data_IF_544885070748
#
_entry.id   IF_544885070748
#
_cell.length_a   1.000
_cell.length_b   1.000
_cell.length_c   1.000
_cell.angle_alpha   90.00
_cell.angle_beta   90.00
_cell.angle_gamma   90.00
#
_symmetry.space_group_name_H-M   'P 1'
#
loop_
_entity.id
_entity.type
_entity.pdbx_description
1 polymer ?
#
# COMPACT_ATOMS: atom_id res chain seq x y z
N UNK A 1 -6.48 10.39 -15.72
CA UNK A 1 -4.94 10.48 -14.90
C UNK A 1 -5.37 9.56 -13.67
N UNK A 2 -4.12 8.47 -13.81
CA UNK A 2 -4.03 7.77 -12.26
C UNK A 2 -3.26 8.65 -11.58
N UNK A 3 -3.50 9.25 -10.64
CA UNK A 3 -2.40 9.64 -9.68
C UNK A 3 -2.36 9.24 -8.21
N UNK A 4 -1.10 8.23 -7.65
CA UNK A 4 -1.60 7.76 -6.35
C UNK A 4 -0.44 8.09 -5.95
N UNK A 5 -0.51 9.18 -4.45
CA UNK A 5 -0.02 9.87 -3.71
C UNK A 5 0.90 8.78 -2.16
N UNK A 6 1.98 8.70 -2.22
CA UNK A 6 2.38 7.91 -2.06
C UNK A 6 3.01 8.97 -0.19
N UNK A 7 2.20 8.47 1.34
CA UNK A 7 2.98 9.09 2.42
C UNK A 7 3.09 7.54 3.27
N UNK A 8 4.73 8.52 4.07
CA UNK A 8 5.82 7.47 5.17
C UNK A 8 4.24 8.14 6.07
N UNK A 9 4.01 6.93 6.81
CA UNK A 9 3.08 7.07 7.91
C UNK A 9 4.16 6.12 9.48
N UNK A 10 4.21 6.70 10.44
CA UNK A 10 4.58 6.30 11.64
C UNK A 10 4.20 4.77 12.18
N UNK A 11 3.09 4.79 12.27
CA UNK A 11 2.67 3.52 12.53
C UNK A 11 0.78 3.46 12.04
N UNK A 12 0.92 1.66 11.85
CA UNK A 12 -0.34 1.17 11.44
C UNK A 12 -1.19 1.56 12.89
N UNK A 13 -2.54 2.07 12.60
CA UNK A 13 -3.85 2.06 13.51
C UNK A 13 -5.05 0.71 12.98
N UNK A 14 -4.71 -0.18 13.84
CA UNK A 14 -5.91 -1.58 13.57
C UNK A 14 -7.39 -0.68 13.88
N UNK A 15 -8.41 -1.02 12.86
CA UNK A 15 -9.43 -0.67 12.66
C UNK A 15 -10.40 -1.44 13.81
N UNK A 16 -11.54 -0.69 14.18
CA UNK A 16 -12.62 -1.92 15.23
C UNK A 16 -12.45 -3.11 14.67
N UNK A 17 -12.55 -3.95 15.26
CA UNK A 17 -12.85 -5.61 15.38
C UNK A 17 -11.33 -5.96 14.61
N UNK A 18 -10.25 -4.98 14.65
CA UNK A 18 -8.71 -6.23 14.15
C UNK A 18 -8.23 -6.35 15.67
N UNK A 19 -7.27 -7.74 15.73
CA UNK A 19 -6.81 -7.68 16.41
C UNK A 19 -5.26 -6.25 16.74
N UNK A 20 -5.05 -5.87 17.81
CA UNK A 20 -4.83 -5.04 18.59
C UNK A 20 -3.09 -4.98 18.11
N UNK A 21 -2.43 -6.21 17.69
CA UNK A 21 -1.37 -6.60 17.55
C UNK A 21 -1.27 -6.57 15.71
N UNK A 22 -1.96 -6.31 15.00
CA UNK A 22 -2.11 -5.88 13.52
C UNK A 22 -0.95 -5.24 13.15
N UNK A 23 -0.09 -5.44 11.93
CA UNK A 23 0.82 -4.89 11.28
C UNK A 23 0.53 -4.84 9.96
N UNK A 24 0.48 -3.69 9.46
CA UNK A 24 0.79 -3.78 8.38
C UNK A 24 2.16 -2.51 7.56
N UNK A 25 2.58 -3.08 6.35
CA UNK A 25 3.67 -2.51 5.92
C UNK A 25 3.52 -1.35 4.93
N UNK A 26 2.22 -1.92 4.18
CA UNK A 26 1.33 -1.19 3.19
C UNK A 26 0.05 -0.84 3.23
N UNK A 27 -0.44 0.39 2.54
CA UNK A 27 -2.22 0.16 2.93
C UNK A 27 -1.96 1.14 1.60
N UNK A 28 -3.07 0.40 0.46
CA UNK A 28 -3.47 1.14 -0.43
C UNK A 28 -5.09 1.42 -0.32
N UNK A 29 -5.44 3.04 -0.13
CA UNK A 29 -6.68 3.42 0.05
C UNK A 29 -7.03 4.14 -0.84
N UNK A 30 -7.94 3.82 -2.30
CA UNK A 30 -8.79 4.19 -3.20
C UNK A 30 -9.71 3.75 -3.78
N UNK A 31 -10.26 4.73 -4.51
CA UNK A 31 -11.97 4.50 -5.07
C UNK A 31 -11.45 3.16 -6.11
N UNK A 32 -12.26 2.24 -6.57
CA UNK A 32 -11.82 1.28 -7.70
C UNK A 32 -12.42 1.76 -9.28
N UNK A 33 -11.19 1.53 -9.97
CA UNK A 33 -11.37 2.24 -11.33
C UNK A 33 -12.85 2.13 -12.05
N UNK A 34 -13.33 0.82 -11.74
CA UNK A 34 -14.69 0.42 -12.22
C UNK A 34 -15.75 1.57 -11.81
N UNK A 35 -15.20 2.19 -10.51
CA UNK A 35 -16.44 3.29 -9.44
C UNK A 35 -16.01 4.09 -9.65
N UNK A 36 -15.47 4.81 -10.63
CA UNK A 36 -14.49 6.13 -10.69
C UNK A 36 -15.55 6.86 -12.29
N UNK A 37 -16.50 7.70 -12.14
CA UNK A 37 -17.18 8.51 -13.18
C UNK A 37 -17.21 10.11 -13.28
N UNK A 38 -17.66 10.69 -14.51
CA UNK A 38 -17.36 11.63 -14.38
C UNK A 38 -17.37 12.72 -13.42
N UNK A 39 -17.90 12.59 -12.03
CA UNK A 39 -17.80 13.10 -10.69
C UNK A 39 -16.69 13.32 -10.26
N UNK A 40 -16.23 11.86 -10.29
CA UNK A 40 -14.95 11.79 -9.65
C UNK A 40 -13.40 12.72 -10.01
N UNK A 41 -13.30 12.75 -10.99
CA UNK A 41 -12.43 14.24 -11.97
C UNK A 41 -12.71 15.54 -11.11
N UNK A 42 -13.63 15.78 -10.82
CA UNK A 42 -14.39 16.87 -10.59
C UNK A 42 -14.50 17.46 -9.28
N UNK A 43 -13.47 16.78 -8.31
CA UNK A 43 -12.68 17.27 -6.91
C UNK A 43 -12.29 16.00 -5.93
N UNK A 44 -12.35 14.83 -6.66
CA UNK A 44 -11.42 13.56 -5.71
C UNK A 44 -10.61 14.01 -5.23
N UNK A 45 -10.07 13.67 -4.20
CA UNK A 45 -8.65 13.34 -3.76
C UNK A 45 -7.64 12.09 -4.95
N UNK A 46 -6.94 11.88 -4.43
CA UNK A 46 -5.91 10.88 -5.71
C UNK A 46 -5.95 9.92 -4.69
N UNK A 47 -5.89 8.65 -5.01
CA UNK A 47 -5.73 7.71 -4.22
C UNK A 47 -4.36 7.53 -3.64
N UNK A 48 -4.93 6.69 -2.30
CA UNK A 48 -3.01 6.87 -1.30
C UNK A 48 -2.29 5.52 -1.01
N UNK A 49 -1.23 5.73 -1.04
CA UNK A 49 -0.53 4.52 -0.41
C UNK A 49 0.17 4.92 0.99
N UNK A 50 -0.19 3.93 1.84
CA UNK A 50 0.15 4.37 2.89
C UNK A 50 1.84 3.64 3.27
N UNK A 51 2.66 3.50 3.57
CA UNK A 51 3.67 3.04 3.64
C UNK A 51 4.28 3.42 5.68
N UNK A 52 4.23 2.40 6.37
CA UNK A 52 4.27 2.28 7.76
C UNK A 52 5.66 2.05 7.99
N UNK A 53 6.42 2.68 8.65
CA UNK A 53 7.73 3.17 9.28
C UNK A 53 7.87 2.12 10.26
N UNK A 54 7.56 2.45 11.54
CA UNK A 54 7.35 1.75 12.73
C UNK A 54 7.43 -0.02 12.35
N UNK A 55 6.70 -0.41 11.42
CA UNK A 55 6.16 -1.95 11.11
C UNK A 55 7.62 -2.31 10.33
N UNK A 56 8.05 -1.75 8.98
CA UNK A 56 9.25 -1.80 8.71
C UNK A 56 10.18 -2.27 9.06
N UNK A 57 10.43 -0.96 10.12
CA UNK A 57 11.86 -0.94 11.04
C UNK A 57 11.74 -2.12 12.08
N UNK A 58 10.62 -2.97 12.22
CA UNK A 58 10.74 -4.07 13.09
C UNK A 58 11.20 -5.05 12.79
N UNK A 59 10.48 -5.07 10.98
CA UNK A 59 10.64 -6.16 10.44
C UNK A 59 12.45 -6.53 9.89
N UNK A 60 12.65 -4.95 9.31
CA UNK A 60 13.93 -5.44 9.06
C UNK A 60 15.44 -5.06 10.07
N UNK A 61 16.36 -5.47 9.82
CA UNK A 61 17.41 -5.22 10.92
C UNK A 61 18.85 -4.83 10.07
N UNK A 62 18.20 -4.27 8.96
CA UNK A 62 19.49 -3.55 7.83
C UNK A 62 18.89 -2.12 6.73
N UNK A 63 20.11 -1.70 6.68
CA UNK A 63 19.24 -0.59 5.62
C UNK A 63 19.05 -0.81 4.16
N UNK A 64 19.41 -2.27 3.63
CA UNK A 64 19.25 -3.11 2.60
C UNK A 64 18.25 -3.45 2.73
N UNK A 65 18.13 -4.31 3.64
CA UNK A 65 16.79 -4.91 4.07
C UNK A 65 15.58 -4.63 3.57
N UNK A 66 15.63 -3.20 4.70
CA UNK A 66 14.52 -2.14 4.54
C UNK A 66 14.21 -1.57 3.37
N UNK A 67 15.16 -0.67 2.53
CA UNK A 67 14.75 -0.68 1.16
C UNK A 67 14.47 -1.85 0.13
N UNK A 68 14.42 -2.99 0.30
CA UNK A 68 14.47 -3.74 -0.21
C UNK A 68 12.69 -4.25 0.01
N UNK A 69 12.54 -4.18 0.96
CA UNK A 69 11.05 -4.57 1.65
C UNK A 69 9.91 -3.09 1.67
N UNK A 70 10.85 -1.71 1.92
CA UNK A 70 9.72 -0.82 0.78
C UNK A 70 9.87 -0.97 -0.68
N UNK A 71 10.53 -1.55 -1.28
CA UNK A 71 10.43 -1.77 -2.79
C UNK A 71 9.21 -2.80 -3.51
N UNK A 72 9.08 -3.97 -2.02
CA UNK A 72 8.70 -4.58 -2.13
C UNK A 72 6.93 -4.46 -1.70
N UNK A 73 7.05 -3.63 -0.95
CA UNK A 73 5.47 -2.93 -0.29
C UNK A 73 5.11 -2.70 -1.68
N UNK A 74 5.30 -1.36 -1.76
CA UNK A 74 5.53 -0.48 -2.64
C UNK A 74 4.91 -0.54 -4.05
N UNK A 75 5.29 -2.10 -4.70
CA UNK A 75 5.35 -2.94 -5.61
C UNK A 75 3.57 -3.58 -5.60
N UNK A 76 3.54 -4.13 -4.31
CA UNK A 76 2.28 -4.62 -4.05
C UNK A 76 0.89 -3.49 -4.19
N UNK A 77 1.32 -2.58 -3.49
CA UNK A 77 0.00 -2.02 -3.44
C UNK A 77 -0.33 -0.91 -4.61
N UNK A 78 0.60 -0.74 -5.62
CA UNK A 78 0.49 -0.45 -6.49
C UNK A 78 -0.11 -1.42 -7.40
N UNK A 79 0.24 -2.36 -7.35
CA UNK A 79 -0.19 -3.86 -8.00
C UNK A 79 -1.48 -4.41 -7.70
N UNK A 80 -2.13 -4.13 -6.81
CA UNK A 80 -3.23 -4.29 -6.03
C UNK A 80 -4.33 -3.15 -6.67
N UNK A 81 -3.54 -1.75 -6.72
CA UNK A 81 -4.15 -0.44 -6.92
C UNK A 81 -4.55 -0.67 -8.70
N UNK A 82 -3.84 -1.69 -9.58
CA UNK A 82 -3.97 -1.90 -10.76
C UNK A 82 -5.14 -3.43 -11.24
N UNK A 83 -5.46 -3.72 -10.04
CA UNK A 83 -6.45 -4.80 -9.76
C UNK A 83 -5.48 -6.54 -9.94
N UNK A 84 -3.91 -6.09 -9.77
CA UNK A 84 -3.10 -7.69 -9.92
C UNK A 84 -3.07 -8.27 -8.50
N UNK A 85 -3.31 -9.31 -8.47
CA UNK A 85 -3.46 -10.00 -7.21
C UNK A 85 -1.94 -10.41 -6.75
N UNK A 86 -1.86 -11.29 -5.82
CA UNK A 86 -0.81 -11.78 -4.82
C UNK A 86 -0.24 -13.04 -6.33
N UNK A 87 -1.09 -13.76 -6.26
CA UNK A 87 -0.66 -15.39 -7.35
C UNK A 87 0.03 -14.82 -8.33
N UNK A 88 -0.57 -13.39 -8.85
CA UNK A 88 0.69 -12.86 -10.57
C UNK A 88 1.54 -12.26 -10.11
N UNK A 89 2.00 -11.93 -8.74
CA UNK A 89 3.09 -11.05 -8.15
C UNK A 89 3.91 -11.96 -7.60
N UNK A 90 4.26 -13.47 -7.21
CA UNK A 90 4.66 -14.08 -7.25
C UNK A 90 5.37 -14.49 -8.16
N UNK A 91 4.43 -14.66 -9.11
CA UNK A 91 4.88 -15.77 -10.76
C UNK A 91 5.81 -14.50 -11.43
N UNK A 92 6.01 -13.22 -10.85
CA UNK A 92 6.33 -11.64 -11.33
C UNK A 92 7.72 -12.06 -10.42
N UNK A 93 7.90 -12.51 -9.52
CA UNK A 93 9.29 -12.44 -8.44
C UNK A 93 9.23 -11.58 -7.60
N UNK A 94 7.73 -11.16 -7.28
CA UNK A 94 7.52 -9.76 -5.90
C UNK A 94 6.35 -10.69 -4.80
N UNK A 95 7.28 -11.82 -4.63
CA UNK A 95 6.68 -12.59 -3.08
C UNK A 95 7.28 -12.19 -1.82
#
# INVERSE_FOLDING_TARGET
MTNVVIFVVEEYEPHPGEPSDTELLGLYEGTPLTERDSWWDAGSLPDRISIFRGPLMRLCDSREELVEEILVTVVHEIAHHFGIDDDRLHQLGWG
#
